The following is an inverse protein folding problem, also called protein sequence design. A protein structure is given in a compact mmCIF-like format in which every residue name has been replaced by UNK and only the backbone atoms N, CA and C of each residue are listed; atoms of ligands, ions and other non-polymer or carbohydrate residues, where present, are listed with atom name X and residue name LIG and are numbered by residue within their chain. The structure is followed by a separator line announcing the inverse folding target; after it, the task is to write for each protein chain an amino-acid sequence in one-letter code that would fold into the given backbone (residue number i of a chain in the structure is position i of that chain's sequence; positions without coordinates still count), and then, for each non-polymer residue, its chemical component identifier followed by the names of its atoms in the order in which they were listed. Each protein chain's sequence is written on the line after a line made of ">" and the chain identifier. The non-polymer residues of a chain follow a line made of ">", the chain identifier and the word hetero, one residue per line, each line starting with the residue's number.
data_IF_678939104304
#
_entry.id   IF_678939104304
#
_cell.length_a   1.000
_cell.length_b   1.000
_cell.length_c   1.000
_cell.angle_alpha   90.00
_cell.angle_beta   90.00
_cell.angle_gamma   90.00
#
_symmetry.space_group_name_H-M   'P 1'
#
loop_
_entity.id
_entity.type
_entity.pdbx_description
1 polymer ?
#
# COMPACT_ATOMS: atom_id res chain seq x y z
N UNK A 1 17.12 52.22 25.07
CA UNK A 1 15.81 51.52 25.23
C UNK A 1 15.49 51.13 23.47
N UNK A 2 15.87 49.75 22.97
CA UNK A 2 15.62 49.48 22.12
C UNK A 2 14.11 49.11 21.29
N UNK A 3 13.94 49.88 20.44
CA UNK A 3 12.08 49.19 20.24
C UNK A 3 12.23 47.72 19.58
N UNK A 4 10.91 47.23 20.01
CA UNK A 4 11.00 46.00 19.18
C UNK A 4 10.78 45.68 17.88
N UNK A 5 11.43 45.18 17.45
CA UNK A 5 11.01 44.46 16.04
C UNK A 5 10.17 43.56 15.96
N UNK A 6 9.19 43.56 15.13
CA UNK A 6 7.92 42.74 15.81
C UNK A 6 8.81 40.96 14.91
N UNK A 7 8.06 39.88 15.54
CA UNK A 7 7.82 38.70 15.17
C UNK A 7 6.35 38.79 13.47
N UNK A 8 7.45 39.00 12.42
CA UNK A 8 6.37 38.51 10.84
C UNK A 8 6.42 37.16 11.15
N UNK A 9 5.08 36.03 11.23
CA UNK A 9 5.50 34.72 11.49
C UNK A 9 4.26 35.17 10.14
N UNK A 10 4.68 34.49 9.05
CA UNK A 10 4.06 34.06 7.49
C UNK A 10 3.35 33.50 7.59
N UNK A 11 1.71 33.36 8.32
CA UNK A 11 0.72 32.46 8.14
C UNK A 11 0.41 32.28 6.77
N UNK A 12 1.12 31.44 6.36
CA UNK A 12 0.42 30.89 4.89
C UNK A 12 -0.67 30.10 4.97
N UNK A 13 -1.39 30.45 4.04
CA UNK A 13 -3.29 30.12 3.95
C UNK A 13 -2.74 28.47 3.69
N UNK A 14 -3.57 27.66 4.68
CA UNK A 14 -3.56 26.50 4.54
C UNK A 14 -4.34 25.39 3.22
N UNK A 15 -4.69 26.72 2.58
CA UNK A 15 -5.57 26.25 1.58
C UNK A 15 -4.90 25.65 0.19
N UNK A 16 -3.84 25.58 0.33
CA UNK A 16 -3.11 24.71 -1.32
C UNK A 16 -2.93 23.54 -0.97
N UNK A 17 -3.52 23.36 -0.64
CA UNK A 17 -3.94 21.58 -0.52
C UNK A 17 -4.98 20.89 -1.94
N UNK A 18 -4.13 21.25 -3.01
CA UNK A 18 -4.35 20.71 -4.38
C UNK A 18 -4.84 19.32 -4.45
N UNK A 19 -5.61 18.81 -3.64
CA UNK A 19 -6.00 17.36 -3.71
C UNK A 19 -6.09 17.25 -5.08
N UNK A 20 -5.27 16.72 -5.91
CA UNK A 20 -5.33 15.90 -7.24
C UNK A 20 -5.74 14.84 -7.06
N UNK A 21 -6.90 14.91 -6.92
CA UNK A 21 -8.11 13.81 -7.52
C UNK A 21 -8.03 13.56 -9.04
N UNK A 22 -7.54 14.06 -9.88
CA UNK A 22 -7.18 14.01 -10.71
C UNK A 22 -5.91 13.25 -11.40
N UNK A 23 -4.91 13.31 -10.33
CA UNK A 23 -3.75 11.96 -10.53
C UNK A 23 -3.73 10.69 -10.52
N UNK A 24 -4.94 10.23 -9.93
CA UNK A 24 -5.18 8.86 -9.76
C UNK A 24 -5.82 8.21 -11.05
N UNK A 25 -6.64 8.46 -12.02
CA UNK A 25 -6.74 8.26 -13.20
C UNK A 25 -5.46 7.73 -14.25
N UNK A 26 -4.35 8.14 -14.04
CA UNK A 26 -3.46 7.49 -14.81
C UNK A 26 -2.52 7.11 -14.67
N UNK A 27 -2.99 5.62 -13.66
CA UNK A 27 -1.77 4.94 -12.74
C UNK A 27 -2.66 3.60 -13.04
N UNK A 28 -3.84 3.69 -14.05
CA UNK A 28 -4.19 2.17 -14.35
C UNK A 28 -3.59 1.64 -15.75
N UNK A 29 -2.82 1.77 -15.99
CA UNK A 29 -2.39 1.06 -17.46
C UNK A 29 -3.18 -0.47 -17.53
N UNK A 30 -3.95 -0.15 -18.57
CA UNK A 30 -4.83 -1.40 -19.04
C UNK A 30 -3.82 -2.09 -19.80
N UNK A 31 -3.71 -3.50 -18.90
CA UNK A 31 -2.76 -3.95 -19.75
C UNK A 31 -3.20 -4.73 -21.40
N UNK A 32 -2.59 -4.59 -22.34
CA UNK A 32 -2.67 -4.55 -23.56
C UNK A 32 -2.43 -5.94 -23.71
N UNK A 33 -3.47 -6.73 -23.30
CA UNK A 33 -4.14 -8.12 -23.51
C UNK A 33 -5.72 -7.77 -24.35
N UNK A 34 -5.72 -9.04 -25.29
CA UNK A 34 -7.15 -8.82 -25.63
C UNK A 34 -8.23 -9.37 -25.00
N UNK A 35 -8.33 -10.11 -23.80
CA UNK A 35 -9.06 -10.10 -22.69
C UNK A 35 -8.37 -10.49 -21.83
N UNK A 36 -8.69 -9.61 -20.50
CA UNK A 36 -8.16 -9.89 -19.42
C UNK A 36 -8.32 -11.23 -18.76
N UNK A 37 -6.97 -11.95 -17.87
CA UNK A 37 -7.19 -13.37 -17.82
C UNK A 37 -7.66 -13.20 -16.07
N UNK A 38 -8.84 -13.74 -15.54
CA UNK A 38 -9.15 -13.71 -14.15
C UNK A 38 -8.38 -14.50 -13.23
N UNK A 39 -8.35 -14.21 -11.73
CA UNK A 39 -7.74 -15.18 -11.26
C UNK A 39 -8.33 -15.82 -10.60
N UNK A 40 -7.67 -17.31 -10.94
CA UNK A 40 -8.09 -18.63 -9.64
C UNK A 40 -8.97 -18.31 -8.33
N UNK A 41 -10.06 -18.39 -8.14
CA UNK A 41 -10.54 -17.83 -6.74
C UNK A 41 -10.53 -19.10 -6.15
N UNK A 42 -10.22 -20.06 -6.63
CA UNK A 42 -9.88 -21.66 -5.91
C UNK A 42 -8.35 -21.82 -5.34
N UNK A 43 -7.58 -20.65 -5.69
CA UNK A 43 -6.32 -20.93 -5.72
C UNK A 43 -5.95 -19.40 -4.77
N UNK A 44 -6.89 -18.76 -4.42
CA UNK A 44 -6.95 -17.56 -3.77
C UNK A 44 -6.33 -17.80 -2.11
N UNK A 45 -6.74 -18.86 -1.06
CA UNK A 45 -6.39 -19.03 0.01
C UNK A 45 -4.61 -19.50 -0.07
N UNK A 46 -4.37 -20.38 -0.98
CA UNK A 46 -2.76 -20.66 -1.26
C UNK A 46 -2.09 -19.94 -1.03
N UNK A 47 -2.40 -18.43 -2.29
CA UNK A 47 -1.97 -17.84 -2.75
C UNK A 47 -1.12 -16.88 -1.65
N UNK A 48 -2.50 -16.21 -0.81
CA UNK A 48 -2.49 -15.45 0.36
C UNK A 48 -1.36 -16.35 1.61
N UNK A 49 -1.66 -16.95 2.10
CA UNK A 49 -1.00 -17.97 2.71
C UNK A 49 0.70 -18.05 2.43
N UNK A 50 0.92 -18.26 1.28
CA UNK A 50 2.44 -18.19 0.63
C UNK A 50 2.95 -17.00 0.87
N UNK A 51 2.13 -15.73 0.48
CA UNK A 51 2.47 -14.53 0.29
C UNK A 51 2.80 -14.21 1.95
N UNK A 52 2.19 -14.47 2.93
CA UNK A 52 1.93 -14.32 4.31
C UNK A 52 3.25 -14.95 5.05
N UNK A 53 3.36 -16.46 4.36
CA UNK A 53 5.06 -17.12 5.11
C UNK A 53 5.97 -16.39 4.63
N UNK A 54 6.16 -16.00 3.06
CA UNK A 54 7.16 -14.94 2.97
C UNK A 54 7.10 -13.86 3.49
N UNK A 55 6.34 -12.95 3.80
CA UNK A 55 6.65 -11.73 4.83
C UNK A 55 7.67 -12.17 5.63
N UNK A 56 7.14 -13.35 6.72
CA UNK A 56 6.97 -13.65 8.07
C UNK A 56 8.85 -13.90 7.92
N UNK A 57 9.02 -14.31 7.05
CA UNK A 57 10.62 -14.48 6.31
C UNK A 57 11.10 -13.31 6.61
N UNK A 58 10.91 -12.35 5.56
CA UNK A 58 11.72 -10.95 5.62
C UNK A 58 11.44 -10.38 7.45
N UNK A 59 10.35 -10.81 7.97
CA UNK A 59 10.09 -10.10 9.76
C UNK A 59 11.09 -10.58 10.55
N UNK A 60 11.16 -11.68 10.28
CA UNK A 60 12.23 -12.48 10.87
C UNK A 60 14.07 -12.46 10.61
N UNK A 61 14.08 -11.71 9.41
CA UNK A 61 15.50 -11.72 9.25
C UNK A 61 15.74 -12.88 8.18
N UNK A 62 14.96 -13.93 8.18
CA UNK A 62 15.71 -15.18 7.46
C UNK A 62 15.24 -15.17 6.00
N UNK A 63 15.03 -14.05 5.37
CA UNK A 63 14.69 -14.50 3.77
C UNK A 63 16.19 -14.42 2.98
N UNK A 64 16.50 -15.98 2.41
CA UNK A 64 17.95 -15.78 2.05
C UNK A 64 17.80 -15.18 0.63
N UNK A 65 18.80 -14.48 0.27
CA UNK A 65 19.26 -13.84 -1.23
C UNK A 65 19.64 -12.41 -0.96
N UNK A 66 20.11 -12.10 0.20
CA UNK A 66 20.84 -11.31 0.31
C UNK A 66 22.18 -11.12 0.15
N UNK A 67 22.87 -10.19 0.22
CA UNK A 67 24.74 -9.93 -0.84
C UNK A 67 24.94 -11.17 0.02
N UNK A 68 26.21 -11.39 -0.37
CA UNK A 68 27.26 -13.05 -0.07
C UNK A 68 26.26 -13.69 -0.31
N UNK A 69 25.44 -14.34 -0.71
CA UNK A 69 24.31 -15.59 -0.21
C UNK A 69 24.16 -15.28 0.48
N UNK A 70 24.42 -14.20 1.49
CA UNK A 70 23.47 -14.09 3.09
C UNK A 70 21.90 -14.10 3.08
N UNK A 71 21.58 -13.41 4.35
CA UNK A 71 20.00 -13.26 4.41
C UNK A 71 19.83 -11.58 4.32
N UNK A 72 18.70 -11.19 3.87
CA UNK A 72 17.97 -9.63 3.74
C UNK A 72 18.14 -9.17 5.06
N UNK A 73 18.49 -8.11 4.95
CA UNK A 73 17.92 -7.32 6.68
C UNK A 73 16.43 -7.20 6.89
N UNK A 74 16.37 -7.17 8.16
CA UNK A 74 15.25 -7.66 9.08
C UNK A 74 14.13 -6.59 8.53
N UNK A 75 13.03 -7.05 8.39
CA UNK A 75 11.72 -6.18 7.60
C UNK A 75 10.90 -5.66 9.74
N UNK A 76 10.25 -4.49 9.43
CA UNK A 76 9.82 -4.41 10.22
C UNK A 76 8.09 -5.13 10.34
N UNK A 77 7.42 -4.92 11.80
CA UNK A 77 6.47 -5.84 11.96
C UNK A 77 5.13 -5.42 10.44
N UNK A 78 4.57 -6.62 10.13
CA UNK A 78 4.16 -5.93 8.64
C UNK A 78 2.70 -7.24 9.07
N UNK A 79 1.12 -6.58 9.19
CA UNK A 79 -0.19 -7.36 9.77
C UNK A 79 -0.25 -8.28 8.20
N UNK A 80 -0.89 -9.61 8.46
CA UNK A 80 -1.69 -10.53 7.47
C UNK A 80 -2.35 -10.34 6.81
N UNK A 81 -2.01 -10.31 5.22
CA UNK A 81 -3.03 -9.90 4.05
C UNK A 81 -4.37 -11.03 4.87
N UNK A 82 -5.12 -10.42 4.76
CA UNK A 82 -6.70 -11.70 4.15
C UNK A 82 -7.16 -11.09 2.55
N UNK A 83 -7.12 -12.49 2.30
CA UNK A 83 -8.10 -12.91 0.65
C UNK A 83 -9.45 -12.39 1.15
N UNK A 84 -9.92 -11.61 0.53
CA UNK A 84 -11.20 -11.08 0.33
C UNK A 84 -11.85 -12.29 -1.26
N UNK A 85 -12.43 -13.20 -1.08
CA UNK A 85 -13.64 -13.64 -2.37
C UNK A 85 -14.20 -11.64 -2.60
N UNK A 86 -13.98 -11.02 -3.89
CA UNK A 86 -15.29 -10.46 -4.09
C UNK A 86 -16.58 -11.20 -5.26
N UNK A 87 -17.46 -11.74 -4.07
CA UNK A 87 -18.75 -11.82 -4.76
C UNK A 87 -19.62 -10.10 -5.11
N UNK A 88 -20.22 -10.39 -6.18
CA UNK A 88 -20.92 -9.36 -7.10
C UNK A 88 -21.13 -8.37 -6.82
N UNK A 89 -20.92 -7.30 -7.67
CA UNK A 89 -21.03 -5.39 -7.52
C UNK A 89 -22.12 -5.37 -6.88
N UNK A 90 -22.51 -5.74 -5.67
CA UNK A 90 -24.16 -5.34 -5.24
C UNK A 90 -23.43 -4.93 -3.47
N UNK A 91 -22.39 -5.18 -2.67
CA UNK A 91 -22.23 -4.50 -1.28
C UNK A 91 -21.37 -3.72 -1.05
N UNK A 92 -21.94 -2.15 -1.78
CA UNK A 92 -21.63 -1.28 -1.30
C UNK A 92 -22.23 -0.57 0.13
N UNK A 93 -22.02 -1.37 1.71
CA UNK A 93 -22.86 -1.31 2.70
C UNK A 93 -21.76 -1.46 4.18
N UNK A 94 -21.10 -2.10 3.55
CA UNK A 94 -20.60 -2.92 5.09
C UNK A 94 -18.96 -2.69 6.08
N UNK A 95 -18.44 -1.57 5.40
CA UNK A 95 -17.37 -0.58 5.94
C UNK A 95 -17.92 0.58 6.03
N UNK A 96 -19.03 0.78 7.41
CA UNK A 96 -19.23 2.15 8.13
C UNK A 96 -19.31 1.53 9.01
N UNK A 97 -18.11 1.76 10.26
CA UNK A 97 -18.23 1.56 11.46
C UNK A 97 -16.59 1.76 12.12
#
# INVERSE_FOLDING_TARGET
>A
MRCIHLFTLAVLPLSAVQSTAEGYKDRVRTADCKQPKEFPIDKLGTFVAELNRRRRLMVDGNQRNGPNNGNLPKGEYVFEVVGYKTFDFSTYSFFEM
#
